data_IF_531299754826
#
_entry.id   IF_531299754826
#
_cell.length_a   1.000
_cell.length_b   1.000
_cell.length_c   1.000
_cell.angle_alpha   90.00
_cell.angle_beta   90.00
_cell.angle_gamma   90.00
#
_symmetry.space_group_name_H-M   'P 1'
#
loop_
_entity.id
_entity.type
_entity.pdbx_description
1 polymer ?
#
# COMPACT_ATOMS: atom_id res chain seq x y z
N UNK A 1 -8.09 -7.84 -39.96
CA UNK A 1 -6.48 -7.57 -40.62
C UNK A 1 -6.21 -7.94 -38.97
N UNK A 2 -4.77 -8.28 -38.91
CA UNK A 2 -4.48 -8.45 -37.13
C UNK A 2 -4.04 -7.15 -36.43
N UNK A 3 -4.59 -7.18 -35.67
CA UNK A 3 -4.15 -5.69 -34.66
C UNK A 3 -2.46 -6.49 -34.37
N UNK A 4 -2.74 -7.57 -33.98
CA UNK A 4 -1.37 -8.22 -33.44
C UNK A 4 -0.04 -8.20 -34.44
N UNK A 5 0.04 -7.66 -35.39
CA UNK A 5 1.46 -7.66 -36.84
C UNK A 5 1.81 -5.93 -36.18
N UNK A 6 0.89 -5.24 -36.44
CA UNK A 6 1.55 -3.86 -36.12
C UNK A 6 1.90 -2.97 -35.27
N UNK A 7 1.96 -4.26 -33.97
CA UNK A 7 2.70 -4.08 -32.40
C UNK A 7 4.59 -4.09 -32.83
N UNK A 8 4.41 -5.23 -33.42
CA UNK A 8 5.89 -5.20 -33.68
C UNK A 8 7.56 -4.84 -34.51
N UNK A 9 6.99 -3.87 -35.69
CA UNK A 9 7.17 -2.92 -36.43
C UNK A 9 7.91 -1.59 -35.42
N UNK A 10 7.50 -1.11 -34.47
CA UNK A 10 8.31 -0.56 -33.15
C UNK A 10 8.98 -1.01 -32.27
N UNK A 11 9.99 -0.99 -33.20
CA UNK A 11 11.33 -1.58 -32.06
C UNK A 11 11.58 -0.27 -31.92
N UNK A 12 11.39 0.17 -30.72
CA UNK A 12 11.68 1.40 -29.84
C UNK A 12 13.08 1.32 -29.45
N UNK A 13 13.67 2.55 -29.86
CA UNK A 13 15.00 2.46 -29.63
C UNK A 13 15.41 2.46 -28.10
N UNK A 14 16.57 1.64 -27.85
CA UNK A 14 16.93 0.75 -26.47
C UNK A 14 16.29 0.83 -25.09
N UNK A 15 16.01 0.75 -24.24
CA UNK A 15 15.09 0.84 -22.92
C UNK A 15 16.46 1.35 -22.12
N UNK A 16 17.48 2.42 -22.81
CA UNK A 16 18.59 2.66 -21.88
C UNK A 16 18.12 3.22 -20.28
N UNK A 17 16.93 4.09 -20.74
CA UNK A 17 16.38 4.44 -19.25
C UNK A 17 15.87 3.47 -18.08
N UNK A 18 15.23 2.51 -18.29
CA UNK A 18 14.81 1.79 -17.42
C UNK A 18 16.03 0.71 -17.40
N UNK A 19 17.06 0.46 -18.02
CA UNK A 19 17.96 -0.39 -17.64
C UNK A 19 19.00 0.27 -16.29
N UNK A 20 19.10 1.62 -17.22
CA UNK A 20 20.40 2.47 -16.15
C UNK A 20 19.48 2.71 -14.34
N UNK A 21 17.82 2.65 -14.47
CA UNK A 21 17.35 3.11 -13.70
C UNK A 21 17.33 1.59 -12.72
N UNK A 22 17.25 0.41 -13.27
CA UNK A 22 17.82 -0.95 -12.81
C UNK A 22 18.68 -0.89 -12.62
N UNK A 23 20.34 -1.22 -13.09
CA UNK A 23 21.20 -0.66 -12.58
C UNK A 23 21.48 0.01 -10.92
N UNK A 24 20.94 0.98 -11.37
CA UNK A 24 21.37 2.44 -10.03
C UNK A 24 19.99 1.32 -8.58
N UNK A 25 19.24 0.84 -8.98
CA UNK A 25 18.86 0.11 -8.15
C UNK A 25 19.29 -1.13 -7.69
N UNK A 26 19.97 -1.70 -8.46
CA UNK A 26 20.99 -2.96 -8.26
C UNK A 26 22.26 -2.76 -6.93
N UNK A 27 22.27 -1.31 -7.48
CA UNK A 27 23.98 -0.56 -7.04
C UNK A 27 23.44 -0.56 -5.59
N UNK A 28 22.35 -0.02 -5.57
CA UNK A 28 22.27 0.14 -4.04
C UNK A 28 21.72 -0.84 -3.11
N UNK A 29 20.99 -1.57 -3.60
CA UNK A 29 20.87 -3.29 -3.42
C UNK A 29 21.84 -3.47 -2.90
N UNK A 30 22.67 -4.02 -3.83
CA UNK A 30 23.81 -4.86 -3.44
C UNK A 30 24.66 -4.35 -2.15
N UNK A 31 24.80 -2.78 -2.52
CA UNK A 31 25.64 -2.13 -1.71
C UNK A 31 25.21 -1.49 -0.10
N UNK A 32 23.96 -1.92 -0.06
CA UNK A 32 22.83 -1.61 0.97
C UNK A 32 23.21 -0.41 1.43
N UNK A 33 23.05 0.95 -0.05
CA UNK A 33 22.60 2.00 -0.04
C UNK A 33 24.00 2.51 0.33
N UNK A 34 25.46 1.86 -0.01
CA UNK A 34 26.36 2.30 0.26
C UNK A 34 27.31 1.94 1.64
N UNK A 35 26.37 1.09 2.53
CA UNK A 35 26.70 0.91 3.52
C UNK A 35 27.80 -0.53 3.47
N UNK A 36 27.96 -0.68 2.92
CA UNK A 36 28.88 -2.04 2.37
C UNK A 36 30.41 -0.71 2.25
N UNK A 37 30.70 0.37 2.16
CA UNK A 37 31.82 1.32 1.66
C UNK A 37 32.35 2.11 3.26
N UNK A 38 30.98 1.69 4.09
CA UNK A 38 30.96 2.71 5.41
C UNK A 38 29.94 3.84 5.37
N UNK A 39 29.41 4.71 4.06
CA UNK A 39 28.12 5.21 4.35
C UNK A 39 27.07 5.07 4.98
N UNK A 40 26.55 5.88 5.87
CA UNK A 40 25.86 5.26 6.44
C UNK A 40 24.32 6.57 6.67
N UNK A 41 24.37 7.29 5.35
CA UNK A 41 23.61 7.89 5.35
C UNK A 41 21.68 7.69 4.90
N UNK A 42 21.76 6.53 4.43
CA UNK A 42 20.66 5.84 3.46
C UNK A 42 19.97 4.89 4.74
N UNK A 43 19.44 5.43 5.35
CA UNK A 43 18.45 4.42 6.32
C UNK A 43 17.95 3.48 5.76
N UNK A 44 16.81 3.75 4.70
CA UNK A 44 15.83 3.25 3.62
C UNK A 44 16.60 2.10 4.00
N UNK A 45 17.95 1.65 3.13
CA UNK A 45 18.63 0.61 3.34
C UNK A 45 19.36 0.01 3.99
N UNK A 46 19.35 0.52 5.26
CA UNK A 46 20.20 0.03 6.53
C UNK A 46 19.67 -1.20 6.52
N UNK A 47 18.24 -1.86 6.18
CA UNK A 47 18.13 -3.05 6.66
C UNK A 47 18.50 -4.29 6.11
N UNK A 48 19.03 -4.00 4.78
CA UNK A 48 20.06 -4.90 4.00
C UNK A 48 21.18 -5.85 4.41
N UNK A 49 21.57 -4.02 5.73
CA UNK A 49 22.89 -4.58 6.39
C UNK A 49 22.91 -6.21 6.58
N UNK A 50 21.59 -6.25 7.60
CA UNK A 50 21.26 -8.28 7.94
C UNK A 50 21.11 -8.87 6.83
N UNK A 51 21.07 -8.47 5.61
CA UNK A 51 20.85 -9.57 4.79
C UNK A 51 21.86 -10.32 4.06
N UNK A 52 21.71 -11.74 3.89
CA UNK A 52 23.60 -11.86 3.29
C UNK A 52 23.71 -11.32 2.09
N UNK A 53 24.66 -11.11 1.66
CA UNK A 53 25.16 -10.33 0.60
C UNK A 53 25.30 -11.52 -1.03
N UNK A 54 25.24 -12.68 -0.78
CA UNK A 54 24.53 -12.76 -2.02
C UNK A 54 23.33 -13.01 -2.01
N UNK A 55 22.17 -12.85 -1.46
CA UNK A 55 20.88 -12.67 -1.46
C UNK A 55 20.48 -11.35 -1.90
N UNK A 56 21.52 -10.45 -1.33
CA UNK A 56 21.34 -8.90 -2.25
C UNK A 56 21.50 -8.96 -3.43
N UNK A 57 22.85 -9.71 -4.00
CA UNK A 57 23.34 -9.69 -5.68
C UNK A 57 22.64 -10.23 -6.00
N UNK A 58 21.93 -11.59 -5.83
CA UNK A 58 20.67 -12.39 -6.83
C UNK A 58 18.93 -10.97 -6.75
N UNK A 59 19.03 -10.59 -5.39
CA UNK A 59 17.80 -9.61 -5.81
C UNK A 59 18.39 -8.53 -6.84
N UNK A 60 19.70 -8.00 -6.87
CA UNK A 60 20.09 -6.88 -7.45
C UNK A 60 19.95 -7.07 -9.38
N UNK A 61 20.81 -8.74 -9.63
CA UNK A 61 20.57 -9.21 -11.15
C UNK A 61 19.27 -9.65 -11.05
N UNK A 62 18.10 -9.86 -10.50
CA UNK A 62 16.96 -9.86 -10.90
C UNK A 62 15.91 -8.34 -11.18
N UNK A 63 16.64 -7.52 -10.88
CA UNK A 63 15.78 -6.60 -10.96
C UNK A 63 16.35 -5.73 -12.20
N UNK A 64 17.77 -5.93 -12.53
CA UNK A 64 18.41 -5.58 -14.02
C UNK A 64 18.03 -6.68 -14.97
N UNK A 65 17.68 -7.94 -14.59
CA UNK A 65 16.77 -8.98 -15.68
C UNK A 65 15.58 -8.29 -16.15
N UNK A 66 14.73 -8.06 -14.81
CA UNK A 66 13.40 -7.79 -15.47
C UNK A 66 13.37 -6.31 -16.05
N UNK A 67 14.62 -5.58 -16.26
CA UNK A 67 14.49 -4.30 -16.77
C UNK A 67 14.89 -4.67 -18.43
N UNK A 68 15.11 -5.76 -18.83
CA UNK A 68 15.41 -5.73 -20.29
C UNK A 68 14.43 -6.43 -21.16
N UNK A 69 14.32 -5.80 -22.01
CA UNK A 69 13.01 -5.83 -23.01
C UNK A 69 12.98 -7.63 -23.52
N UNK A 70 14.08 -8.47 -23.40
CA UNK A 70 13.81 -9.74 -23.76
C UNK A 70 13.65 -10.74 -22.73
N UNK A 71 13.58 -10.08 -21.40
CA UNK A 71 12.59 -10.65 -19.95
C UNK A 71 11.33 -10.79 -20.70
N UNK A 72 10.94 -10.16 -21.40
CA UNK A 72 9.44 -9.95 -21.16
C UNK A 72 9.19 -11.09 -22.39
N UNK A 73 9.88 -11.56 -22.99
CA UNK A 73 9.54 -12.37 -23.78
C UNK A 73 9.27 -13.76 -22.91
N UNK A 74 10.09 -14.34 -22.27
CA UNK A 74 9.78 -14.93 -21.12
C UNK A 74 8.23 -15.29 -20.52
N UNK A 75 7.63 -14.14 -20.41
CA UNK A 75 6.30 -14.15 -19.99
C UNK A 75 5.42 -14.57 -21.07
N UNK A 76 5.04 -14.87 -22.57
CA UNK A 76 5.01 -15.14 -23.38
C UNK A 76 4.33 -16.36 -23.51
N UNK A 77 4.52 -17.59 -22.99
CA UNK A 77 4.03 -18.58 -22.80
C UNK A 77 2.78 -18.37 -21.67
N UNK A 78 2.61 -17.31 -20.85
CA UNK A 78 1.77 -16.94 -19.96
C UNK A 78 0.73 -16.29 -20.19
N UNK A 79 0.71 -15.67 -21.52
CA UNK A 79 -0.35 -14.82 -22.16
C UNK A 79 -1.99 -15.88 -22.32
N UNK A 80 -1.61 -16.96 -22.16
CA UNK A 80 -2.71 -17.99 -22.63
C UNK A 80 -3.19 -18.43 -21.31
N UNK A 81 -2.20 -18.10 -20.02
CA UNK A 81 -3.29 -18.47 -18.61
C UNK A 81 -4.01 -17.44 -18.09
N UNK A 82 -5.31 -17.98 -17.90
CA UNK A 82 -6.82 -17.08 -17.09
C UNK A 82 -6.67 -17.68 -16.43
N UNK A 83 -5.98 -17.36 -14.67
CA UNK A 83 -6.81 -17.68 -13.65
C UNK A 83 -7.26 -16.64 -13.37
N UNK A 84 -9.06 -17.14 -13.28
CA UNK A 84 -9.91 -16.58 -12.96
C UNK A 84 -9.92 -15.97 -11.17
N UNK A 85 -10.66 -14.70 -10.99
CA UNK A 85 -10.27 -13.56 -10.09
C UNK A 85 -11.03 -14.83 -8.66
N UNK A 86 -11.79 -15.87 -9.19
CA UNK A 86 -12.72 -16.05 -8.10
C UNK A 86 -11.27 -17.42 -7.14
N UNK A 87 -10.40 -17.62 -8.24
CA UNK A 87 -9.58 -18.68 -7.67
C UNK A 87 -8.14 -18.47 -7.20
N UNK A 88 -8.01 -16.88 -8.08
CA UNK A 88 -6.92 -16.50 -7.48
C UNK A 88 -6.94 -15.58 -6.06
N UNK A 89 -8.04 -14.62 -5.98
CA UNK A 89 -8.36 -14.50 -4.35
C UNK A 89 -8.38 -15.36 -3.21
N UNK A 90 -8.98 -16.70 -3.46
CA UNK A 90 -9.08 -17.55 -1.89
C UNK A 90 -7.88 -17.93 -1.78
N UNK A 91 -6.94 -18.32 -3.43
CA UNK A 91 -5.72 -18.32 -3.15
C UNK A 91 -4.09 -17.62 -2.29
N UNK A 92 -5.20 -16.36 -2.90
CA UNK A 92 -3.79 -15.02 -2.36
C UNK A 92 -4.39 -14.99 -0.83
N UNK A 93 -5.71 -15.34 -0.15
CA UNK A 93 -5.87 -15.52 1.04
C UNK A 93 -5.63 -16.04 1.29
N UNK A 94 -5.68 -17.39 1.51
CA UNK A 94 -4.95 -18.95 1.78
C UNK A 94 -3.16 -18.71 1.79
N UNK A 95 -2.93 -18.19 0.82
CA UNK A 95 -1.16 -17.93 0.84
C UNK A 95 -0.98 -16.87 1.92
N UNK A 96 -1.87 -15.63 2.26
CA UNK A 96 -1.32 -14.67 3.32
C UNK A 96 -1.37 -15.32 4.28
N UNK A 97 -2.42 -16.04 4.62
CA UNK A 97 -2.56 -16.67 6.40
C UNK A 97 -1.60 -17.80 6.57
N UNK A 98 -1.40 -18.74 5.33
CA UNK A 98 -0.80 -19.60 6.17
C UNK A 98 1.06 -18.70 6.24
N UNK A 99 1.52 -18.51 5.66
CA UNK A 99 2.69 -17.49 5.29
C UNK A 99 2.87 -16.26 6.00
N UNK A 100 1.65 -16.00 6.91
CA UNK A 100 1.50 -15.17 7.71
C UNK A 100 2.65 -14.77 8.75
N UNK A 101 3.21 -13.24 9.58
CA UNK A 101 4.01 -12.76 10.22
C UNK A 101 3.77 -13.61 11.72
N UNK A 102 4.62 -14.32 12.30
CA UNK A 102 4.77 -14.85 13.47
C UNK A 102 5.39 -14.55 14.36
N UNK A 103 6.46 -13.51 14.39
CA UNK A 103 6.83 -13.10 15.65
C UNK A 103 6.67 -11.60 15.19
N UNK A 104 6.39 -10.82 16.15
CA UNK A 104 5.84 -9.14 16.39
C UNK A 104 7.47 -8.33 16.78
N UNK A 105 7.53 -7.42 16.36
CA UNK A 105 8.69 -6.46 16.84
C UNK A 105 7.80 -5.00 17.25
N UNK A 106 8.60 -3.63 17.53
CA UNK A 106 7.93 -2.45 17.94
C UNK A 106 6.50 -2.46 18.51
N UNK A 107 5.55 -1.50 17.86
CA UNK A 107 4.52 -0.92 17.67
C UNK A 107 3.43 -2.29 17.84
N UNK A 108 3.65 -3.80 16.99
CA UNK A 108 2.99 -4.41 17.34
C UNK A 108 2.36 -5.42 18.85
N UNK A 109 3.69 -5.17 19.43
CA UNK A 109 3.93 -5.54 21.10
C UNK A 109 3.08 -4.62 21.66
N UNK A 110 2.96 -3.35 21.79
CA UNK A 110 2.21 -2.46 22.21
C UNK A 110 0.67 -2.49 22.02
N UNK A 111 0.34 -2.68 20.58
CA UNK A 111 -0.79 -2.75 20.41
C UNK A 111 -1.57 -3.84 20.93
N UNK A 112 -1.31 -5.24 20.89
CA UNK A 112 -1.88 -6.06 21.05
C UNK A 112 -1.88 -6.33 22.62
N UNK A 113 -1.42 -5.69 23.50
CA UNK A 113 -1.24 -5.39 24.79
C UNK A 113 -2.46 -4.85 24.98
N UNK A 114 -2.22 -3.60 24.26
CA UNK A 114 -3.77 -2.34 24.47
C UNK A 114 -5.13 -3.19 24.47
N UNK A 115 -5.04 -3.66 23.38
CA UNK A 115 -6.31 -4.78 22.87
C UNK A 115 -6.87 -5.76 24.11
N UNK A 116 -5.79 -6.28 24.83
CA UNK A 116 -5.59 -7.03 25.20
C UNK A 116 -6.29 -6.65 26.91
N UNK A 117 -5.59 -5.81 27.24
CA UNK A 117 -5.69 -5.03 28.82
C UNK A 117 -6.60 -3.88 28.93
N UNK A 118 -6.49 -2.95 27.81
CA UNK A 118 -7.46 -1.88 27.72
C UNK A 118 -9.09 -1.73 27.08
N UNK A 119 -9.83 -1.64 27.76
CA UNK A 119 -11.01 -1.15 26.89
C UNK A 119 -11.15 -0.04 25.18
N UNK A 120 -11.86 -0.42 24.94
CA UNK A 120 -11.95 0.82 23.62
C UNK A 120 -12.12 2.47 23.85
N UNK A 121 -12.80 2.35 25.05
CA UNK A 121 -12.96 3.79 25.72
C UNK A 121 -11.52 4.34 26.30
N UNK A 122 -10.80 3.52 27.04
CA UNK A 122 -9.74 3.76 27.81
C UNK A 122 -8.38 4.08 26.99
N UNK A 123 -8.24 3.04 25.73
CA UNK A 123 -7.51 3.32 24.68
C UNK A 123 -6.90 4.61 24.15
N UNK A 124 -5.89 4.82 24.76
CA UNK A 124 -5.53 7.10 24.25
C UNK A 124 -5.11 6.76 22.56
N UNK A 125 -5.13 5.81 21.99
CA UNK A 125 -4.40 6.18 20.54
C UNK A 125 -5.25 5.09 19.65
N UNK A 126 -6.62 5.02 20.34
CA UNK A 126 -8.09 4.98 19.00
C UNK A 126 -8.55 6.24 18.06
N UNK A 127 -7.90 7.07 18.37
CA UNK A 127 -8.09 8.71 17.02
C UNK A 127 -7.00 8.39 16.36
N UNK A 128 -5.62 7.88 16.43
CA UNK A 128 -4.58 7.37 15.66
C UNK A 128 -5.13 6.90 14.42
N UNK A 129 -6.03 5.89 14.28
CA UNK A 129 -6.81 4.66 13.84
C UNK A 129 -8.11 4.26 13.94
N UNK A 130 -8.95 5.10 13.79
CA UNK A 130 -10.37 5.20 14.60
C UNK A 130 -11.11 4.07 13.82
N UNK A 131 -11.21 3.89 12.59
CA UNK A 131 -11.75 2.99 12.36
C UNK A 131 -11.19 1.17 12.76
N UNK A 132 -9.63 1.36 12.54
CA UNK A 132 -9.13 0.27 12.64
C UNK A 132 -9.29 -0.56 13.83
N UNK A 133 -8.93 0.26 14.67
CA UNK A 133 -9.33 0.21 16.36
C UNK A 133 -10.67 -0.51 16.33
N UNK A 134 -11.40 0.42 16.15
CA UNK A 134 -13.12 -0.15 16.37
C UNK A 134 -12.78 -1.50 15.54
N UNK A 135 -12.95 -1.96 14.73
CA UNK A 135 -12.71 -3.13 14.04
C UNK A 135 -11.79 -4.42 15.27
N UNK A 136 -10.91 -3.93 15.16
CA UNK A 136 -9.48 -4.80 15.65
C UNK A 136 -10.83 -5.28 16.89
N UNK A 137 -11.08 -4.06 18.16
CA UNK A 137 -11.68 -4.76 18.73
C UNK A 137 -12.63 -5.47 19.27
N UNK A 138 -13.56 -4.97 18.00
CA UNK A 138 -14.59 -5.69 17.82
C UNK A 138 -14.26 -7.34 17.48
N UNK A 139 -13.65 -7.77 16.11
CA UNK A 139 -12.76 -9.09 15.70
C UNK A 139 -12.25 -9.94 16.83
N UNK A 140 -11.62 -8.65 17.71
CA UNK A 140 -10.99 -9.35 19.20
C UNK A 140 -12.03 -10.02 20.46
N UNK A 141 -13.31 -9.33 20.40
CA UNK A 141 -13.96 -9.75 20.79
C UNK A 141 -14.67 -11.21 20.46
N UNK A 142 -14.68 -10.86 18.99
CA UNK A 142 -15.48 -11.77 17.97
C UNK A 142 -14.63 -13.19 18.18
N UNK A 143 -13.31 -13.68 18.46
CA UNK A 143 -12.58 -14.28 17.99
C UNK A 143 -11.67 -14.66 19.42
N UNK A 144 -12.49 -14.39 20.90
CA UNK A 144 -11.58 -14.80 21.96
C UNK A 144 -12.37 -15.52 22.37
N UNK A 145 -14.03 -15.74 22.10
CA UNK A 145 -14.83 -16.96 22.64
C UNK A 145 -14.08 -18.41 21.99
N UNK A 146 -13.20 -18.50 21.08
CA UNK A 146 -12.64 -19.75 20.76
C UNK A 146 -10.95 -19.89 20.82
N UNK A 147 -10.36 -19.05 22.16
CA UNK A 147 -9.46 -19.05 22.65
C UNK A 147 -8.12 -18.57 21.11
N UNK A 148 -8.55 -18.16 20.88
CA UNK A 148 -7.93 -17.20 19.93
C UNK A 148 -7.39 -15.78 20.43
N UNK A 149 -6.24 -14.66 20.50
CA UNK A 149 -5.99 -13.61 20.78
C UNK A 149 -6.09 -12.45 19.95
N UNK A 150 -5.57 -11.25 20.43
CA UNK A 150 -6.42 -9.95 19.42
C UNK A 150 -5.13 -9.94 18.10
N UNK A 151 -3.94 -10.60 18.24
CA UNK A 151 -2.98 -10.88 17.27
C UNK A 151 -3.17 -11.70 16.35
N UNK A 152 -4.59 -12.57 16.36
CA UNK A 152 -4.82 -13.18 15.40
C UNK A 152 -5.98 -12.33 14.91
N UNK A 153 -7.04 -11.79 15.55
CA UNK A 153 -7.60 -10.49 14.96
C UNK A 153 -7.06 -9.86 14.12
N UNK A 154 -6.10 -9.02 14.34
CA UNK A 154 -5.28 -8.31 13.49
C UNK A 154 -4.79 -9.25 12.42
N UNK A 155 -4.29 -9.88 12.40
CA UNK A 155 -3.59 -10.88 11.23
C UNK A 155 -4.99 -11.11 10.30
N UNK A 156 -5.96 -11.25 10.97
CA UNK A 156 -7.13 -12.05 10.00
C UNK A 156 -7.72 -10.09 9.28
N UNK A 157 -7.45 -9.45 9.67
CA UNK A 157 -7.50 -8.33 8.74
C UNK A 157 -7.08 -7.79 8.51
N UNK A 158 -5.51 -8.26 8.35
CA UNK A 158 -4.31 -8.02 7.26
C UNK A 158 -4.61 -8.74 6.30
N UNK A 159 -4.70 -9.92 6.28
CA UNK A 159 -5.12 -10.48 5.59
C UNK A 159 -6.15 -10.03 4.33
N UNK A 160 -7.87 -9.84 4.94
CA UNK A 160 -8.61 -9.53 4.31
C UNK A 160 -8.55 -8.01 3.80
N UNK A 161 -7.53 -6.81 3.60
CA UNK A 161 -6.91 -5.96 3.81
C UNK A 161 -6.03 -6.33 2.49
N UNK A 162 -5.33 -7.39 2.96
CA UNK A 162 -4.81 -8.18 1.46
C UNK A 162 -5.64 -8.23 0.47
N UNK A 163 -6.57 -9.07 0.52
CA UNK A 163 -7.77 -9.73 -0.35
C UNK A 163 -8.30 -8.29 -0.82
N UNK A 164 -8.53 -6.80 -0.50
CA UNK A 164 -8.83 -5.61 -1.49
C UNK A 164 -8.23 -5.03 -2.30
N UNK A 165 -6.38 -5.35 -1.64
CA UNK A 165 -5.18 -4.82 -2.43
C UNK A 165 -5.19 -5.71 -3.55
N UNK A 166 -5.44 -7.42 -3.84
CA UNK A 166 -5.48 -7.81 -4.35
C UNK A 166 -6.69 -7.90 -6.08
N UNK A 167 -7.86 -7.32 -5.66
CA UNK A 167 -8.97 -6.69 -6.12
C UNK A 167 -8.80 -5.83 -7.15
N UNK A 168 -7.55 -4.42 -5.82
CA UNK A 168 -7.98 -3.18 -6.76
C UNK A 168 -6.63 -3.45 -7.40
N UNK A 169 -5.57 -4.51 -7.65
CA UNK A 169 -4.63 -4.95 -8.27
C UNK A 169 -5.31 -5.09 -9.83
N UNK A 170 -5.68 -6.07 -9.10
CA UNK A 170 -6.50 -6.68 -10.54
C UNK A 170 -7.14 -5.89 -11.56
N UNK A 171 -8.01 -4.47 -11.07
CA UNK A 171 -8.29 -3.78 -11.33
C UNK A 171 -7.90 -2.71 -11.95
N UNK A 172 -6.76 -2.08 -11.62
CA UNK A 172 -6.43 -1.03 -11.84
C UNK A 172 -5.05 -1.51 -13.55
N UNK A 173 -4.55 -3.05 -13.20
CA UNK A 173 -4.26 -3.89 -14.26
C UNK A 173 -4.86 -3.62 -15.59
N UNK A 174 -5.91 -4.49 -15.00
CA UNK A 174 -7.29 -4.23 -16.44
C UNK A 174 -7.67 -2.86 -17.21
N UNK A 175 -7.68 -1.83 -16.31
CA UNK A 175 -8.15 -0.43 -16.57
C UNK A 175 -6.67 0.26 -17.40
N UNK A 176 -5.61 -0.30 -16.58
CA UNK A 176 -4.37 0.78 -17.62
C UNK A 176 -3.99 -0.33 -18.64
N UNK A 177 -4.18 -1.65 -18.96
CA UNK A 177 -3.58 -2.69 -20.16
C UNK A 177 -4.67 -2.96 -20.65
N UNK A 178 -4.83 -2.74 -22.56
CA UNK A 178 -5.40 -3.25 -23.34
C UNK A 178 -4.90 -4.76 -23.34
N UNK A 179 -3.97 -5.52 -23.85
CA UNK A 179 -3.03 -6.70 -23.63
C UNK A 179 -3.12 -7.56 -22.19
N UNK A 180 -3.42 -8.73 -22.22
CA UNK A 180 -3.67 -9.77 -21.26
C UNK A 180 -2.08 -9.83 -20.59
N UNK A 181 -0.97 -9.76 -21.56
CA UNK A 181 0.23 -10.01 -21.04
C UNK A 181 0.96 -8.64 -20.30
N UNK A 182 0.24 -7.81 -20.55
CA UNK A 182 0.68 -6.37 -20.21
C UNK A 182 -0.03 -5.85 -18.33
N UNK A 183 -1.09 -6.87 -18.57
CA UNK A 183 -1.94 -6.94 -17.51
C UNK A 183 -1.83 -7.71 -16.23
N UNK A 184 -1.08 -8.88 -16.79
CA UNK A 184 -0.22 -9.85 -16.03
C UNK A 184 0.93 -9.19 -15.39
N UNK A 185 1.96 -9.19 -15.99
CA UNK A 185 3.07 -7.45 -16.02
C UNK A 185 2.59 -7.08 -14.56
N UNK A 186 1.46 -5.68 -14.89
CA UNK A 186 1.48 -4.72 -14.09
C UNK A 186 1.13 -5.61 -12.77
N UNK A 187 -0.03 -6.71 -12.80
CA UNK A 187 -0.72 -7.32 -11.61
C UNK A 187 0.33 -7.83 -10.74
N UNK A 188 1.38 -8.39 -11.51
CA UNK A 188 2.62 -9.14 -10.56
C UNK A 188 3.45 -8.35 -10.36
N UNK A 189 3.74 -6.72 -10.93
CA UNK A 189 4.18 -6.16 -9.81
C UNK A 189 3.58 -5.07 -9.48
N UNK A 190 2.94 -5.15 -8.97
CA UNK A 190 1.65 -4.45 -8.06
C UNK A 190 1.93 -5.27 -6.53
N UNK A 191 1.71 -6.56 -7.19
CA UNK A 191 1.99 -7.96 -5.85
C UNK A 191 3.36 -8.16 -5.32
N UNK A 192 4.43 -8.08 -6.13
CA UNK A 192 5.88 -8.02 -5.92
C UNK A 192 6.36 -6.97 -4.61
N UNK A 193 5.26 -6.04 -4.69
CA UNK A 193 6.04 -4.27 -3.88
C UNK A 193 6.36 -5.10 -2.83
N UNK A 194 7.21 -3.92 -2.02
CA UNK A 194 7.26 -4.31 -0.25
C UNK A 194 6.29 -4.35 0.36
N UNK A 195 5.24 -3.63 0.33
CA UNK A 195 3.93 -3.30 0.78
C UNK A 195 3.20 -4.86 1.24
N UNK A 196 3.45 -5.50 -0.03
CA UNK A 196 2.86 -6.86 -0.18
C UNK A 196 2.97 -7.40 0.99
N UNK A 197 4.10 -7.27 2.25
CA UNK A 197 4.53 -7.84 3.44
C UNK A 197 3.89 -7.50 4.64
N UNK A 198 2.55 -6.29 4.20
CA UNK A 198 1.67 -5.77 5.02
C UNK A 198 0.36 -6.91 4.91
N UNK A 199 0.14 -7.67 3.87
CA UNK A 199 -1.01 -8.69 3.43
C UNK A 199 -0.98 -9.85 4.51
N UNK A 200 0.52 -10.23 4.66
CA UNK A 200 0.48 -11.59 5.72
C UNK A 200 0.48 -11.49 7.46
N UNK A 201 -0.38 -11.11 7.61
CA UNK A 201 -0.73 -11.42 8.82
C UNK A 201 -0.05 -9.87 9.39
N UNK A 202 0.56 -8.96 9.22
CA UNK A 202 0.71 -8.03 9.39
C UNK A 202 0.58 -7.62 10.99
N UNK A 203 1.16 -7.24 11.91
CA UNK A 203 0.45 -6.44 13.15
C UNK A 203 0.63 -5.53 13.53
N UNK A 204 0.41 -4.21 12.60
CA UNK A 204 0.38 -3.13 12.47
C UNK A 204 -0.75 -2.18 12.01
N UNK A 205 -0.96 -0.71 11.83
CA UNK A 205 -2.19 -0.09 11.77
C UNK A 205 -2.03 0.43 9.81
N UNK A 206 -1.54 -0.35 9.10
CA UNK A 206 -1.51 0.37 7.83
C UNK A 206 -1.93 -0.78 6.88
N UNK A 207 -2.42 -2.09 7.29
CA UNK A 207 -2.55 -2.56 5.87
C UNK A 207 -4.25 -2.38 5.33
N UNK A 208 -5.37 -2.27 6.55
CA UNK A 208 -6.43 -1.63 5.43
C UNK A 208 -6.06 0.23 5.06
N UNK A 209 -5.15 0.53 5.72
CA UNK A 209 -5.17 2.44 5.21
C UNK A 209 -4.75 2.42 3.69
N UNK A 210 -3.31 1.87 3.48
CA UNK A 210 -2.35 1.06 2.27
C UNK A 210 -3.81 0.32 1.49
N UNK A 211 -4.48 -0.74 1.93
CA UNK A 211 -4.91 -1.16 0.89
C UNK A 211 -6.53 -0.29 0.46
N UNK A 212 -6.96 0.60 0.89
CA UNK A 212 -8.24 1.38 0.66
C UNK A 212 -7.32 2.49 0.42
N UNK A 213 -6.16 3.03 0.19
CA UNK A 213 -5.47 3.96 -0.22
C UNK A 213 -5.08 3.65 -1.76
N UNK A 214 -4.55 2.42 -2.00
CA UNK A 214 -4.72 1.80 -3.53
C UNK A 214 -5.73 1.73 -3.93
N UNK A 215 -6.93 0.97 -3.40
CA UNK A 215 -8.59 1.27 -4.65
C UNK A 215 -8.75 2.42 -4.76
N UNK A 216 -8.64 3.42 -3.74
CA UNK A 216 -8.60 4.68 -4.06
C UNK A 216 -8.23 5.05 -5.38
N UNK A 217 -7.01 5.08 -5.23
CA UNK A 217 -5.90 5.14 -6.69
C UNK A 217 -6.73 4.45 -8.27
N UNK A 218 -6.96 3.07 -7.89
CA UNK A 218 -7.30 2.30 -8.80
C UNK A 218 -8.84 2.82 -9.20
N UNK A 219 -9.28 3.24 -8.38
CA UNK A 219 -10.78 3.70 -8.97
C UNK A 219 -10.73 4.88 -9.20
N UNK A 220 -9.88 5.90 -9.41
CA UNK A 220 -9.50 7.38 -9.72
C UNK A 220 -9.08 6.83 -10.99
N UNK A 221 -8.41 5.68 -11.60
CA UNK A 221 -7.90 5.25 -12.99
C UNK A 221 -9.38 4.48 -13.65
N UNK A 222 -9.78 3.91 -12.99
CA UNK A 222 -11.53 3.32 -13.46
C UNK A 222 -12.30 4.74 -13.96
N UNK A 223 -12.13 5.80 -12.85
CA UNK A 223 -13.39 7.01 -13.06
C UNK A 223 -12.55 7.42 -14.18
N UNK A 224 -11.44 7.80 -14.65
CA UNK A 224 -11.15 8.82 -15.89
C UNK A 224 -10.90 7.58 -16.84
N UNK A 225 -11.47 6.56 -16.99
CA UNK A 225 -11.31 5.92 -18.16
C UNK A 225 -13.09 5.18 -18.82
N UNK A 226 -14.19 5.63 -17.52
CA UNK A 226 -15.66 6.10 -17.24
C UNK A 226 -15.99 4.86 -16.94
N UNK A 227 -15.16 3.87 -16.08
CA UNK A 227 -15.35 2.62 -15.61
C UNK A 227 -15.94 2.77 -13.99
N UNK A 228 -15.97 3.59 -13.48
CA UNK A 228 -15.97 3.83 -12.05
C UNK A 228 -16.64 5.13 -12.20
N UNK A 229 -17.74 4.93 -10.67
CA UNK A 229 -18.03 6.48 -10.48
C UNK A 229 -16.93 7.29 -9.30
N UNK A 230 -17.56 8.52 -10.00
CA UNK A 230 -16.68 9.79 -8.33
C UNK A 230 -17.09 9.36 -7.32
N UNK A 231 -18.10 9.27 -6.91
CA UNK A 231 -18.28 8.75 -5.34
C UNK A 231 -17.48 7.82 -4.62
N UNK A 232 -17.50 6.49 -5.86
CA UNK A 232 -16.68 5.30 -5.18
C UNK A 232 -15.02 5.88 -4.63
N UNK A 233 -14.53 6.43 -5.63
CA UNK A 233 -13.17 7.26 -5.39
C UNK A 233 -13.31 7.53 -3.94
N UNK A 234 -14.36 8.99 -3.80
CA UNK A 234 -14.34 9.78 -2.67
C UNK A 234 -14.45 8.36 -1.09
N UNK A 235 -15.78 7.44 -1.70
CA UNK A 235 -15.69 6.81 -0.32
C UNK A 235 -14.41 6.09 -0.03
N UNK A 236 -14.11 5.11 -0.91
CA UNK A 236 -12.53 4.79 -0.53
C UNK A 236 -11.87 5.49 -0.24
N UNK A 237 -11.13 6.39 -0.22
CA UNK A 237 -10.20 7.80 -0.07
C UNK A 237 -10.95 8.26 1.72
N UNK A 238 -12.17 8.17 1.71
CA UNK A 238 -12.64 8.81 2.95
C UNK A 238 -12.42 7.34 3.76
N UNK A 239 -12.70 6.38 3.41
CA UNK A 239 -12.45 5.01 4.19
C UNK A 239 -10.89 4.72 4.45
N UNK A 240 -10.48 4.92 3.61
CA UNK A 240 -8.86 5.30 3.84
C UNK A 240 -8.35 5.97 5.18
N UNK A 241 -8.88 7.09 5.01
CA UNK A 241 -8.54 8.39 6.01
C UNK A 241 -9.01 8.18 7.65
N UNK A 242 -9.70 6.83 7.18
CA UNK A 242 -10.54 6.76 8.83
C UNK A 242 -9.66 5.72 8.89
N UNK A 243 -9.57 5.06 8.76
CA UNK A 243 -8.36 3.50 8.81
C UNK A 243 -7.53 4.16 9.48
N UNK A 244 -6.42 5.14 9.06
CA UNK A 244 -5.22 6.01 9.16
C UNK A 244 -5.79 7.12 8.62
N UNK A 245 -5.34 8.97 9.70
CA UNK A 245 -5.43 9.80 8.76
C UNK A 245 -4.51 10.55 8.09
N UNK A 246 -3.23 9.54 8.18
CA UNK A 246 -1.78 9.91 7.70
C UNK A 246 -2.44 8.99 6.09
N UNK A 247 -3.72 8.51 5.67
CA UNK A 247 -3.30 8.25 3.76
C UNK A 247 -4.48 9.39 3.66
N UNK A 248 -4.59 10.31 4.37
CA UNK A 248 -4.78 11.62 3.72
C UNK A 248 -4.01 12.24 2.45
N UNK A 249 -2.81 12.12 2.77
CA UNK A 249 -1.38 12.47 1.75
C UNK A 249 -2.30 11.75 0.32
N UNK A 250 -2.94 10.92 0.07
CA UNK A 250 -3.70 10.81 -1.46
C UNK A 250 -4.59 11.88 -1.79
N UNK A 251 -5.14 12.50 -0.89
CA UNK A 251 -6.11 13.62 -0.96
C UNK A 251 -5.77 14.38 -2.35
N UNK A 252 -4.42 15.30 -2.28
CA UNK A 252 -4.21 16.01 -3.15
C UNK A 252 -4.10 15.24 -4.46
N UNK A 253 -3.75 14.00 -4.83
CA UNK A 253 -3.72 13.60 -6.19
C UNK A 253 -5.49 13.71 -6.57
N UNK A 254 -6.09 13.64 -6.14
CA UNK A 254 -7.62 13.25 -6.36
C UNK A 254 -7.82 14.92 -7.18
N UNK A 255 -7.47 16.24 -6.93
CA UNK A 255 -7.22 17.19 -7.67
C UNK A 255 -7.40 16.78 -9.35
N UNK A 256 -6.49 15.91 -9.32
CA UNK A 256 -6.38 15.94 -11.26
C UNK A 256 -7.97 15.21 -11.77
N UNK A 257 -8.15 14.26 -10.66
CA UNK A 257 -9.76 14.15 -11.19
C UNK A 257 -10.59 15.47 -11.93
N UNK A 258 -10.31 16.60 -11.37
CA UNK A 258 -11.61 17.88 -11.74
C UNK A 258 -11.27 18.21 -13.30
N UNK A 259 -12.29 18.10 -13.34
CA UNK A 259 -12.64 18.72 -15.01
C UNK A 259 -13.28 20.11 -14.98
N UNK A 260 -12.38 20.92 -15.27
CA UNK A 260 -12.83 22.49 -15.44
C UNK A 260 -14.69 22.84 -15.67
N UNK A 261 -15.14 22.17 -16.12
CA UNK A 261 -16.58 22.16 -16.91
C UNK A 261 -17.37 21.51 -15.76
N UNK A 262 -17.16 20.97 -14.51
CA UNK A 262 -18.01 20.20 -13.50
C UNK A 262 -17.48 20.30 -12.22
N UNK A 263 -16.38 20.94 -11.93
CA UNK A 263 -15.43 20.81 -10.94
C UNK A 263 -16.04 21.17 -9.16
N UNK A 264 -16.73 22.02 -9.57
CA UNK A 264 -17.55 22.53 -7.94
C UNK A 264 -18.59 20.79 -7.85
N UNK A 265 -19.60 20.15 -8.75
CA UNK A 265 -20.05 18.99 -8.34
C UNK A 265 -18.98 18.24 -8.24
N UNK A 266 -18.07 17.96 -9.11
CA UNK A 266 -17.05 16.98 -8.30
C UNK A 266 -16.40 17.28 -7.07
N UNK A 267 -16.11 18.25 -7.21
CA UNK A 267 -15.78 18.51 -5.45
C UNK A 267 -16.96 18.60 -3.98
N UNK A 268 -17.80 18.79 -4.52
CA UNK A 268 -18.95 18.58 -3.58
C UNK A 268 -19.31 16.88 -3.34
N UNK A 269 -19.04 16.54 -4.97
CA UNK A 269 -19.03 14.56 -4.92
C UNK A 269 -17.68 13.98 -3.38
N UNK A 270 -16.65 14.79 -4.07
CA UNK A 270 -15.27 14.16 -3.44
C UNK A 270 -15.66 14.08 -1.43
N UNK A 271 -16.09 15.72 -1.45
CA UNK A 271 -16.32 15.60 0.24
C UNK A 271 -17.40 15.09 0.52
N UNK A 272 -17.97 15.11 0.20
CA UNK A 272 -19.78 14.47 0.65
C UNK A 272 -19.39 12.85 0.97
N UNK A 273 -18.75 12.34 -0.54
CA UNK A 273 -18.32 10.88 -0.23
C UNK A 273 -17.55 10.20 0.95
N UNK A 274 -16.09 11.55 0.89
CA UNK A 274 -14.85 11.32 1.48
C UNK A 274 -15.35 11.22 3.26
N UNK A 275 -16.49 12.59 3.20
CA UNK A 275 -16.67 12.43 4.85
C UNK A 275 -17.92 11.55 5.19
N UNK A 276 -18.21 10.18 4.69
CA UNK A 276 -19.48 9.32 4.95
C UNK A 276 -18.58 8.29 6.19
N UNK A 277 -17.56 7.75 5.39
CA UNK A 277 -17.01 6.21 6.32
C UNK A 277 -16.36 7.70 7.82
N UNK A 278 -15.57 8.39 7.66
CA UNK A 278 -14.96 9.12 9.04
C UNK A 278 -16.22 9.86 9.91
N UNK A 279 -17.39 10.34 9.47
CA UNK A 279 -18.77 10.91 10.51
C UNK A 279 -19.09 9.31 11.11
N UNK A 280 -19.49 8.30 10.30
CA UNK A 280 -19.93 7.09 10.56
C UNK A 280 -18.84 6.65 12.06
N UNK A 281 -17.70 6.41 11.53
CA UNK A 281 -17.04 5.97 12.41
C UNK A 281 -17.18 7.00 13.98
N UNK A 282 -16.73 8.25 13.77
CA UNK A 282 -16.76 9.13 14.83
C UNK A 282 -18.22 9.42 15.29
N UNK A 283 -19.20 8.83 14.70
CA UNK A 283 -20.63 8.59 15.02
C UNK A 283 -20.94 7.04 16.08
N UNK A 284 -20.04 6.04 15.53
CA UNK A 284 -19.84 5.05 16.60
C UNK A 284 -19.19 5.36 17.86
N UNK A 285 -17.70 6.15 17.64
CA UNK A 285 -17.14 6.39 19.06
C UNK A 285 -17.88 7.03 20.16
N UNK A 286 -18.67 8.16 19.50
CA UNK A 286 -19.73 8.80 20.17
C UNK A 286 -20.62 7.75 20.87
N UNK A 287 -21.09 7.02 20.47
CA UNK A 287 -22.12 6.21 20.79
C UNK A 287 -21.67 5.33 21.43
N UNK A 288 -20.63 4.87 21.20
CA UNK A 288 -19.56 4.05 22.55
C UNK A 288 -19.22 4.64 23.93
N UNK A 289 -19.04 5.97 23.65
CA UNK A 289 -18.70 7.19 24.37
C UNK A 289 -17.15 7.03 24.68
N UNK A 290 -16.54 7.46 23.69
CA UNK A 290 -14.99 7.18 23.42
C UNK A 290 -14.84 8.44 23.28
N UNK A 291 -13.64 8.72 24.51
CA UNK A 291 -13.49 10.27 24.39
C UNK A 291 -13.05 10.56 23.17
N UNK A 292 -13.37 12.44 22.99
CA UNK A 292 -12.22 12.96 21.98
C UNK A 292 -10.83 12.76 21.76
N UNK A 293 -10.41 12.87 21.02
CA UNK A 293 -8.80 13.03 20.72
C UNK A 293 -8.49 13.91 21.28
N UNK A 294 -7.57 13.42 22.36
CA UNK A 294 -6.48 14.68 23.09
C UNK A 294 -5.52 15.24 22.19
N UNK A 295 -5.26 16.47 22.61
CA UNK A 295 -4.01 16.71 21.87
C UNK A 295 -2.76 17.20 22.74
N UNK A 296 -2.42 16.21 23.62
CA UNK A 296 -1.66 15.80 24.06
C UNK A 296 -1.22 14.04 23.72
N UNK A 297 0.36 13.85 23.79
CA UNK A 297 0.59 12.41 24.01
C UNK A 297 0.86 12.27 22.75
N UNK A 298 2.21 11.65 22.01
CA UNK A 298 2.16 11.04 21.11
C UNK A 298 2.71 9.82 20.91
N UNK A 299 2.88 8.86 20.32
CA UNK A 299 2.89 7.39 20.06
C UNK A 299 4.70 6.91 20.06
N UNK A 300 4.47 6.02 20.51
CA UNK A 300 5.96 5.31 20.66
C UNK A 300 7.16 6.43 21.42
N UNK A 301 6.98 7.27 22.22
CA UNK A 301 7.91 7.80 23.02
C UNK A 301 7.73 9.75 21.87
N UNK A 302 7.25 9.55 20.91
CA UNK A 302 6.68 10.85 20.32
C UNK A 302 6.07 12.26 21.16
N UNK A 303 6.35 13.03 21.14
CA UNK A 303 5.79 14.38 21.79
C UNK A 303 4.39 14.77 21.47
N UNK A 304 4.11 14.34 20.45
CA UNK A 304 2.99 14.73 19.75
C UNK A 304 2.67 13.64 18.46
N UNK A 305 1.44 13.98 18.22
CA UNK A 305 0.54 12.51 17.04
C UNK A 305 0.82 13.96 15.60
N UNK A 306 0.51 14.72 15.72
CA UNK A 306 0.71 15.75 14.40
C UNK A 306 1.89 16.19 14.74
N UNK A 307 2.95 17.02 13.26
CA UNK A 307 3.77 17.80 13.05
C UNK A 307 3.04 18.96 12.83
N UNK A 308 3.25 20.17 13.48
CA UNK A 308 3.37 21.36 12.17
C UNK A 308 3.62 21.96 10.95
N UNK A 309 3.33 22.11 10.41
CA UNK A 309 3.47 22.16 8.83
C UNK A 309 5.32 23.12 8.85
N UNK A 310 5.25 23.82 9.49
CA UNK A 310 7.16 24.18 9.51
C UNK A 310 7.20 22.48 10.20
N UNK A 311 7.61 22.07 10.81
CA UNK A 311 8.51 20.56 11.00
C UNK A 311 8.26 19.86 9.93
N UNK A 312 7.23 19.31 9.48
CA UNK A 312 7.53 18.92 8.02
C UNK A 312 7.76 19.59 6.83
N UNK A 313 8.20 20.34 7.17
CA UNK A 313 9.01 20.78 5.61
C UNK A 313 10.29 21.10 5.97
N UNK A 314 10.65 20.71 7.86
CA UNK A 314 12.29 20.85 8.02
C UNK A 314 13.28 19.93 7.06
N UNK A 315 14.55 20.36 6.75
CA UNK A 315 15.53 20.02 5.66
C UNK A 315 15.58 18.38 6.26
N UNK A 316 15.50 18.40 7.37
CA UNK A 316 15.71 16.50 8.04
C UNK A 316 14.61 15.63 7.50
N UNK A 317 13.26 16.25 7.37
CA UNK A 317 12.33 15.30 7.29
C UNK A 317 11.56 15.47 5.97
N UNK A 318 12.09 16.59 4.94
CA UNK A 318 12.33 16.07 3.60
C UNK A 318 13.52 14.87 3.32
N UNK A 319 14.25 15.49 3.93
CA UNK A 319 15.19 13.95 3.59
C UNK A 319 15.13 13.53 3.51
N UNK A 320 14.36 12.37 4.91
CA UNK A 320 13.39 11.39 5.45
C UNK A 320 12.33 11.01 4.25
N UNK A 321 11.67 11.65 3.58
CA UNK A 321 10.74 11.73 2.64
C UNK A 321 11.32 11.69 1.33
N UNK A 322 12.28 11.85 1.01
CA UNK A 322 13.17 11.67 -0.26
C UNK A 322 14.34 10.04 -0.10
N UNK A 323 14.01 9.71 1.19
CA UNK A 323 14.69 8.37 1.04
C UNK A 323 13.58 7.40 0.83
N UNK A 324 12.14 7.86 1.59
CA UNK A 324 11.37 7.04 1.35
C UNK A 324 10.54 6.68 -0.49
N UNK A 325 11.16 7.86 -0.90
CA UNK A 325 10.72 7.84 -2.57
C UNK A 325 12.06 6.85 -2.92
N UNK A 326 12.81 5.66 -2.24
CA UNK A 326 13.79 5.12 -3.19
C UNK A 326 12.86 3.55 -2.82
N UNK A 327 12.24 3.17 -2.20
CA UNK A 327 11.71 2.53 -1.37
C UNK A 327 10.80 2.17 -2.71
N UNK A 328 10.27 2.62 -3.99
CA UNK A 328 9.31 3.25 -5.10
C UNK A 328 9.92 2.95 -6.12
N UNK A 329 11.31 3.36 -6.43
CA UNK A 329 12.53 3.72 -7.61
C UNK A 329 12.56 2.33 -8.28
N UNK A 330 12.92 0.92 -7.49
CA UNK A 330 12.86 0.22 -8.27
C UNK A 330 11.47 -0.60 -9.51
N UNK A 331 10.45 0.26 -9.15
CA UNK A 331 8.95 -0.06 -10.04
C UNK A 331 9.38 1.44 -11.17
N UNK A 332 9.61 1.76 -10.68
CA UNK A 332 10.02 3.03 -12.16
C UNK A 332 10.03 2.85 -13.90
N UNK A 333 11.00 1.69 -13.80
CA UNK A 333 11.49 0.73 -15.07
C UNK A 333 9.93 0.46 -15.89
N UNK A 334 8.70 -0.04 -15.06
CA UNK A 334 7.53 -0.41 -15.14
C UNK A 334 6.46 0.66 -15.92
N UNK A 335 6.74 1.66 -15.28
CA UNK A 335 5.64 3.53 -15.82
C UNK A 335 5.78 3.75 -17.02
N UNK A 336 7.30 3.72 -17.11
CA UNK A 336 7.83 4.83 -18.62
C UNK A 336 8.19 3.88 -19.60
N UNK A 337 7.78 2.85 -19.79
CA UNK A 337 7.52 1.58 -21.03
C UNK A 337 6.55 1.28 -22.08
#
# INVERSE_FOLDING_TARGET
MNADRLEFQNVRPVALVPVTVALIAAALLITAGGTTFGDNGWWAFGFLTYVPMALRWLAGALIVLASVPFAYGWWRPLRRLVIPWWAALPTALAAFWVFRERTWHGDALYKVDLLTKQPLQANPYVWKEPLDSLLEYALSGLVQPVGLGPDVAIALMSVAAGGVFVLATWAAATWLAGSTLRRLVIYTALLAGGTSLLWFGHVENYSWSTAMAFATLALAVGYLGGRAPLWAVAVAGGTAVSFHPQAAFILPALLVLLRRDRWPRQVVTLVLGGLVVPLLTAGVFWWLKVPPPGLDGGFAGDPQLFWTPMQALAPAQLAEALQNLWLIAPLWPLWIG
#
